data_IF_956945612666
#
_entry.id   IF_956945612666
#
_cell.length_a   1.000
_cell.length_b   1.000
_cell.length_c   1.000
_cell.angle_alpha   90.00
_cell.angle_beta   90.00
_cell.angle_gamma   90.00
#
_symmetry.space_group_name_H-M   'P 1'
#
loop_
_entity.id
_entity.type
_entity.pdbx_description
1 polymer ?
#
# COMPACT_ATOMS: atom_id res chain seq x y z
N UNK A 1 35.35 -8.67 32.75
CA UNK A 1 33.96 -7.60 33.00
C UNK A 1 33.52 -6.63 32.08
N UNK A 2 33.91 -7.00 30.76
CA UNK A 2 33.61 -5.78 29.58
C UNK A 2 32.96 -6.36 28.39
N UNK A 3 32.59 -7.28 28.35
CA UNK A 3 31.93 -7.88 27.08
C UNK A 3 30.27 -7.41 26.96
N UNK A 4 29.73 -7.63 28.31
CA UNK A 4 28.27 -7.70 28.23
C UNK A 4 27.72 -6.48 27.78
N UNK A 5 28.36 -5.06 28.60
CA UNK A 5 28.13 -3.79 27.93
C UNK A 5 28.37 -3.35 26.82
N UNK A 6 28.95 -3.95 25.93
CA UNK A 6 29.06 -3.86 24.54
C UNK A 6 27.70 -4.28 23.77
N UNK A 7 27.57 -5.73 24.16
CA UNK A 7 26.01 -6.63 23.78
C UNK A 7 24.76 -5.63 24.62
N UNK A 8 24.11 -5.31 25.29
CA UNK A 8 23.39 -4.48 25.82
C UNK A 8 23.57 -3.32 25.19
N UNK A 9 24.14 -2.21 24.59
CA UNK A 9 25.05 -1.19 23.59
C UNK A 9 23.92 -1.47 22.09
N UNK A 10 24.80 -3.04 21.51
CA UNK A 10 24.34 -3.12 20.50
C UNK A 10 22.61 -3.30 20.24
N UNK A 11 22.53 -4.44 21.53
CA UNK A 11 21.07 -4.07 21.71
C UNK A 11 20.17 -3.12 21.53
N UNK A 12 20.22 -2.32 22.06
CA UNK A 12 19.94 -1.18 22.60
C UNK A 12 19.90 0.03 20.76
N UNK A 13 20.58 0.39 20.33
CA UNK A 13 20.73 0.36 19.07
C UNK A 13 19.83 -0.06 18.12
N UNK A 14 19.93 -1.57 18.13
CA UNK A 14 18.89 -2.64 16.93
C UNK A 14 17.49 -2.46 17.49
N UNK A 15 17.51 -2.18 18.43
CA UNK A 15 15.73 -1.97 19.13
C UNK A 15 15.17 -0.50 18.36
N UNK A 16 15.63 0.17 18.70
CA UNK A 16 15.32 1.33 18.10
C UNK A 16 14.64 1.49 16.61
N UNK A 17 15.02 0.60 15.54
CA UNK A 17 14.31 0.54 14.36
C UNK A 17 13.16 -0.57 13.90
N UNK A 18 12.91 -0.74 15.04
CA UNK A 18 11.52 -1.41 15.18
C UNK A 18 10.19 -0.45 13.86
N UNK A 19 9.81 -0.64 12.90
CA UNK A 19 9.02 0.30 11.91
C UNK A 19 8.21 0.53 12.30
N UNK A 20 7.67 1.56 13.39
CA UNK A 20 6.27 2.19 13.70
C UNK A 20 5.51 1.91 12.24
N UNK A 21 4.36 1.43 12.25
CA UNK A 21 3.22 1.55 11.23
C UNK A 21 3.19 3.27 11.27
N UNK A 22 3.31 3.79 9.95
CA UNK A 22 3.22 5.38 10.35
C UNK A 22 1.33 5.26 9.33
N UNK A 23 0.51 6.46 10.08
CA UNK A 23 -0.67 6.60 9.42
C UNK A 23 -0.79 8.17 8.36
N UNK A 24 -1.05 8.27 7.49
CA UNK A 24 -1.10 9.43 6.58
C UNK A 24 -2.85 9.67 6.51
N UNK A 25 -3.13 10.42 6.68
CA UNK A 25 -4.67 10.88 6.72
C UNK A 25 -4.21 11.90 4.83
N UNK A 26 -5.31 11.96 4.64
CA UNK A 26 -5.82 12.23 3.61
C UNK A 26 -7.37 13.33 3.10
N UNK A 27 -6.57 14.23 3.02
CA UNK A 27 -8.23 15.21 3.62
C UNK A 27 -8.13 16.05 2.04
N UNK A 28 -9.22 16.05 0.70
CA UNK A 28 -8.96 16.94 -0.28
C UNK A 28 -10.04 18.27 0.21
N UNK A 29 -10.93 18.42 1.15
CA UNK A 29 -11.74 19.62 1.83
C UNK A 29 -11.16 20.70 1.86
N UNK A 30 -11.56 21.82 1.28
CA UNK A 30 -10.91 23.56 2.08
C UNK A 30 -10.88 23.44 3.24
N UNK A 31 -10.22 24.04 4.06
CA UNK A 31 -9.66 24.35 5.44
C UNK A 31 -9.11 23.34 5.93
N UNK A 32 -8.84 22.18 5.39
CA UNK A 32 -8.25 20.83 6.28
C UNK A 32 -7.20 21.33 7.35
N UNK A 33 -7.21 20.34 8.23
CA UNK A 33 -6.07 20.81 8.99
C UNK A 33 -4.80 20.56 8.07
N UNK A 34 -3.58 20.99 8.59
CA UNK A 34 -2.35 21.04 8.29
C UNK A 34 -1.38 20.44 8.76
N UNK A 35 -0.58 19.66 8.63
CA UNK A 35 0.87 18.05 9.37
C UNK A 35 1.18 18.16 8.35
N UNK A 36 2.47 17.19 8.89
CA UNK A 36 3.46 16.56 8.11
C UNK A 36 2.62 15.21 7.42
N UNK A 37 1.35 14.80 8.06
CA UNK A 37 1.08 13.14 7.62
C UNK A 37 -0.23 13.89 7.02
N UNK A 38 -0.60 14.65 6.49
CA UNK A 38 -1.82 15.41 6.59
C UNK A 38 -1.62 15.64 4.53
N UNK A 39 -2.45 15.31 3.87
CA UNK A 39 -2.35 15.39 1.86
C UNK A 39 -3.33 15.44 1.19
N UNK A 40 -3.32 16.25 0.62
CA UNK A 40 -4.32 16.54 -0.67
C UNK A 40 -5.24 15.36 -1.40
N UNK A 41 -4.37 14.55 -2.13
CA UNK A 41 -4.88 13.20 -2.34
C UNK A 41 -3.86 12.07 -2.18
N UNK A 42 -4.55 10.96 -2.22
CA UNK A 42 -4.21 9.61 -2.17
C UNK A 42 -3.28 8.87 -2.52
N UNK A 43 -2.62 9.57 -3.53
CA UNK A 43 -1.55 9.30 -4.59
C UNK A 43 -0.28 10.10 -3.85
N UNK A 44 -0.54 11.16 -3.40
CA UNK A 44 0.39 11.58 -2.42
C UNK A 44 1.02 11.37 -1.35
N UNK A 45 0.18 10.61 -0.66
CA UNK A 45 0.02 9.88 0.59
C UNK A 45 0.58 8.47 0.16
N UNK A 46 0.43 7.89 -0.56
CA UNK A 46 0.68 6.68 -1.33
C UNK A 46 2.66 6.98 -1.64
N UNK A 47 2.77 8.12 -2.15
CA UNK A 47 4.08 8.16 -2.64
C UNK A 47 5.00 8.45 -1.26
N UNK A 48 4.40 8.88 -0.15
CA UNK A 48 5.49 9.21 0.69
C UNK A 48 5.13 7.88 1.74
N UNK A 49 4.12 7.05 1.71
CA UNK A 49 3.87 5.91 2.56
C UNK A 49 5.54 5.06 2.21
N UNK A 50 6.13 4.32 3.60
CA UNK A 50 6.70 3.07 3.65
C UNK A 50 5.90 2.19 3.01
N UNK A 51 6.28 0.81 2.64
CA UNK A 51 5.67 -0.59 2.82
C UNK A 51 5.06 -1.12 4.05
N UNK A 52 3.83 -0.89 4.25
CA UNK A 52 3.60 -1.50 5.56
C UNK A 52 2.45 -0.29 6.11
N UNK A 53 2.57 1.21 5.63
CA UNK A 53 1.96 2.04 6.25
C UNK A 53 0.36 1.83 6.17
N UNK A 54 -0.46 2.80 6.85
CA UNK A 54 -1.58 3.03 6.46
C UNK A 54 -1.83 4.39 5.62
N UNK A 55 -2.82 4.32 4.75
CA UNK A 55 -3.51 5.99 4.42
C UNK A 55 -5.19 6.00 5.25
N UNK A 56 -4.98 6.89 5.44
CA UNK A 56 -6.75 6.59 6.45
C UNK A 56 -7.35 8.24 5.67
N UNK A 57 -8.33 7.92 4.22
CA UNK A 57 -9.04 8.67 3.56
C UNK A 57 -10.37 9.54 4.25
N UNK A 58 -10.16 10.62 4.52
CA UNK A 58 -11.46 11.58 5.22
C UNK A 58 -12.55 11.44 3.94
N UNK A 59 -13.79 11.45 4.58
CA UNK A 59 -14.56 11.76 3.90
C UNK A 59 -14.93 13.29 2.90
N UNK A 60 -14.79 13.40 1.56
CA UNK A 60 -14.89 14.40 1.09
C UNK A 60 -16.02 14.10 -0.27
N UNK A 61 -16.78 15.77 -0.52
CA UNK A 61 -17.90 15.58 -1.65
C UNK A 61 -16.73 15.39 -2.96
N UNK A 62 -15.32 16.46 -3.07
CA UNK A 62 -14.33 15.68 -3.79
C UNK A 62 -14.15 14.88 -4.34
N UNK A 63 -13.58 13.88 -5.04
CA UNK A 63 -13.53 12.67 -5.21
C UNK A 63 -11.44 12.64 -5.73
N UNK A 64 -11.00 11.46 -4.89
CA UNK A 64 -10.11 11.35 -5.81
C UNK A 64 -9.89 10.42 -7.17
N UNK A 65 -8.83 11.52 -8.05
CA UNK A 65 -8.73 10.84 -9.53
C UNK A 65 -8.25 9.59 -9.58
N UNK A 66 -6.80 9.35 -9.47
CA UNK A 66 -6.41 8.48 -9.86
C UNK A 66 -5.25 7.80 -8.65
N UNK A 67 -5.43 6.43 -8.17
CA UNK A 67 -4.16 6.00 -7.25
C UNK A 67 -3.48 4.61 -8.28
N UNK A 68 -2.56 4.76 -7.93
CA UNK A 68 -1.36 3.88 -9.10
C UNK A 68 -0.90 3.25 -7.60
N UNK A 69 -0.89 2.01 -7.44
CA UNK A 69 -0.49 1.37 -5.87
C UNK A 69 0.90 0.78 -6.79
N UNK A 70 1.81 0.92 -5.99
CA UNK A 70 2.94 0.21 -6.40
C UNK A 70 3.85 -0.65 -5.28
N UNK A 71 3.13 -0.28 -3.88
CA UNK A 71 3.68 -1.04 -2.64
C UNK A 71 2.95 -1.96 -1.82
N UNK A 72 3.12 -2.81 -0.56
CA UNK A 72 2.08 -3.29 -0.04
C UNK A 72 1.73 -2.01 0.52
N UNK A 73 0.47 -1.71 0.64
CA UNK A 73 -0.31 -0.57 1.65
C UNK A 73 -1.36 -0.95 2.10
N UNK A 74 -2.17 -0.40 3.33
CA UNK A 74 -3.12 -0.32 3.91
C UNK A 74 -4.21 0.55 3.73
N UNK A 75 -5.14 1.07 2.84
CA UNK A 75 -6.18 2.38 2.78
C UNK A 75 -7.12 2.18 3.18
N UNK A 76 -7.53 2.61 4.18
CA UNK A 76 -9.07 2.88 4.92
C UNK A 76 -9.51 4.17 4.53
N UNK A 77 -11.02 3.95 4.02
CA UNK A 77 -11.98 5.26 4.05
C UNK A 77 -12.73 5.45 5.12
N UNK A 78 -14.14 5.90 5.21
CA UNK A 78 -14.56 6.44 6.29
C UNK A 78 -15.93 4.89 6.16
N UNK A 79 -15.86 4.39 5.45
CA UNK A 79 -17.02 3.11 5.09
C UNK A 79 -16.65 2.34 5.98
N UNK A 80 -15.48 1.49 6.09
CA UNK A 80 -15.07 0.73 7.53
C UNK A 80 -15.23 0.92 8.70
N UNK A 81 -15.60 2.26 8.99
CA UNK A 81 -16.69 2.57 10.59
C UNK A 81 -18.29 2.31 10.49
N UNK A 82 -18.40 1.03 11.09
CA UNK A 82 -19.38 0.92 10.75
C UNK A 82 -20.58 1.77 11.54
N UNK A 83 -20.40 2.06 12.67
CA UNK A 83 -21.07 3.81 12.87
C UNK A 83 -20.92 5.20 12.14
N UNK A 84 -20.85 4.83 11.05
CA UNK A 84 -20.79 6.35 10.07
C UNK A 84 -22.32 7.10 9.98
N UNK A 85 -22.42 8.28 10.44
CA UNK A 85 -23.60 9.05 10.62
C UNK A 85 -23.65 9.77 9.72
N UNK A 86 -22.99 9.64 8.49
CA UNK A 86 -23.95 10.53 7.53
C UNK A 86 -23.29 9.46 5.73
N UNK A 87 -23.75 10.61 4.95
CA UNK A 87 -24.19 10.18 3.53
C UNK A 87 -22.69 9.97 2.60
N UNK A 88 -21.68 10.82 3.28
CA UNK A 88 -20.02 10.79 2.92
C UNK A 88 -19.33 9.71 2.37
N UNK A 89 -19.15 9.95 1.24
CA UNK A 89 -18.10 8.69 0.97
C UNK A 89 -16.92 9.11 0.46
N UNK A 90 -15.89 8.11 0.61
CA UNK A 90 -14.08 8.45 -0.13
C UNK A 90 -14.25 7.84 -1.64
N UNK A 91 -14.48 8.63 -2.57
CA UNK A 91 -14.83 8.29 -3.85
C UNK A 91 -13.19 8.32 -4.59
N UNK A 92 -12.75 6.79 -4.92
CA UNK A 92 -11.37 7.02 -6.08
C UNK A 92 -11.93 6.41 -7.41
N UNK A 93 -12.08 7.35 -8.47
CA UNK A 93 -12.02 7.09 -9.91
C UNK A 93 -11.77 6.00 -10.45
N UNK A 94 -10.11 5.99 -10.42
CA UNK A 94 -9.33 4.85 -10.84
C UNK A 94 -8.36 4.16 -10.00
N UNK A 95 -8.02 2.94 -9.57
CA UNK A 95 -7.23 1.81 -9.13
C UNK A 95 -6.63 1.50 -9.91
N UNK A 96 -5.06 1.71 -9.92
CA UNK A 96 -4.09 1.43 -10.52
C UNK A 96 -3.39 0.15 -10.26
N UNK A 97 -3.13 -1.13 -10.29
CA UNK A 97 -2.47 -2.21 -9.12
C UNK A 97 -1.11 -2.60 -10.15
N UNK A 98 0.40 -1.89 -9.83
CA UNK A 98 1.98 -2.08 -10.44
C UNK A 98 2.13 -3.03 -9.49
N UNK A 99 3.49 -3.54 -10.42
CA UNK A 99 4.55 -4.65 -9.86
C UNK A 99 5.12 -3.99 -7.93
N UNK A 100 4.66 -5.02 -7.10
CA UNK A 100 5.07 -4.51 -5.87
C UNK A 100 3.78 -3.79 -5.12
N UNK A 101 2.61 -4.12 -5.83
CA UNK A 101 1.69 -4.20 -5.17
C UNK A 101 1.12 -5.11 -4.42
N UNK A 102 1.56 -5.63 -3.65
CA UNK A 102 1.05 -7.25 -3.48
C UNK A 102 0.80 -7.07 -1.88
N UNK A 103 -0.32 -7.79 -1.16
CA UNK A 103 -0.51 -7.16 0.25
C UNK A 103 -0.97 -6.29 0.32
N UNK A 104 -1.49 -5.83 -0.52
CA UNK A 104 -2.50 -4.36 -0.33
C UNK A 104 -4.26 -4.72 -0.01
N UNK A 105 -4.41 -3.91 1.05
CA UNK A 105 -6.09 -3.79 1.81
C UNK A 105 -6.55 -2.41 1.13
N UNK A 106 -7.76 -2.45 1.11
CA UNK A 106 -8.53 -1.39 0.63
C UNK A 106 -10.00 -1.76 1.05
N UNK A 107 -10.33 -0.82 1.75
CA UNK A 107 -11.68 -1.08 2.87
C UNK A 107 -12.16 0.73 2.96
N UNK A 108 -13.57 0.16 3.47
CA UNK A 108 -14.28 1.61 3.39
C UNK A 108 -14.34 2.64 2.32
N UNK A 109 -13.62 2.36 0.97
CA UNK A 109 -13.63 3.25 -0.14
C UNK A 109 -14.39 2.65 -1.14
N UNK A 110 -15.28 3.86 -1.91
CA UNK A 110 -15.91 3.78 -3.00
C UNK A 110 -15.15 3.83 -4.78
N UNK A 111 -14.76 2.87 -5.00
CA UNK A 111 -14.33 2.92 -5.84
C UNK A 111 -15.19 2.51 -7.61
N UNK A 112 -15.13 3.15 -8.92
CA UNK A 112 -15.69 3.51 -9.83
C UNK A 112 -14.72 2.53 -10.84
N UNK A 113 -13.67 2.21 -10.98
CA UNK A 113 -12.72 1.34 -11.42
C UNK A 113 -11.76 0.71 -11.22
N UNK A 114 -11.13 -0.35 -11.04
CA UNK A 114 -9.87 -0.75 -10.54
C UNK A 114 -9.47 -2.11 -11.97
N UNK A 115 -8.18 -1.63 -12.11
CA UNK A 115 -7.17 -2.45 -12.99
C UNK A 115 -6.12 -2.96 -12.46
N UNK A 116 -6.22 -4.57 -12.68
CA UNK A 116 -5.04 -5.33 -12.31
C UNK A 116 -3.95 -5.26 -13.33
N UNK A 117 -2.64 -5.13 -13.06
CA UNK A 117 -1.65 -5.26 -14.04
C UNK A 117 -1.84 -6.96 -14.22
N UNK A 118 -1.31 -7.10 -15.56
CA UNK A 118 -1.19 -8.59 -15.95
C UNK A 118 -0.35 -9.71 -15.34
N UNK A 119 -0.60 -10.63 -14.89
CA UNK A 119 -0.29 -11.77 -14.16
C UNK A 119 0.86 -11.31 -15.07
N UNK A 120 2.49 -11.18 -14.44
CA UNK A 120 3.69 -11.75 -14.76
C UNK A 120 4.29 -12.95 -14.19
N UNK A 121 3.35 -14.21 -14.57
CA UNK A 121 4.22 -15.38 -14.10
C UNK A 121 5.63 -15.34 -14.75
N UNK A 122 6.71 -15.01 -14.39
CA UNK A 122 7.87 -15.22 -14.99
C UNK A 122 8.30 -16.66 -15.17
N UNK A 123 7.54 -17.64 -16.51
CA UNK A 123 7.73 -18.53 -16.82
C UNK A 123 9.28 -18.68 -16.81
N UNK A 124 10.08 -19.32 -15.63
CA UNK A 124 11.52 -19.79 -15.88
C UNK A 124 11.60 -20.60 -16.97
N UNK A 125 12.16 -20.31 -18.16
CA UNK A 125 13.16 -20.64 -18.85
C UNK A 125 13.74 -22.07 -18.20
N UNK A 126 12.75 -22.99 -18.13
CA UNK A 126 12.90 -24.22 -17.98
C UNK A 126 12.52 -25.29 -18.80
N UNK A 127 11.45 -25.28 -20.07
CA UNK A 127 10.85 -26.09 -20.85
C UNK A 127 12.02 -26.07 -22.61
N UNK A 128 13.30 -25.93 -22.52
CA UNK A 128 13.91 -26.21 -23.51
C UNK A 128 14.86 -27.65 -23.21
N UNK A 129 14.52 -28.33 -24.27
CA UNK A 129 15.57 -29.77 -24.13
C UNK A 129 14.49 -31.28 -23.49
N UNK A 130 13.97 -31.86 -24.05
CA UNK A 130 13.90 -32.96 -24.46
C UNK A 130 13.32 -33.65 -25.76
N UNK A 131 13.09 -33.00 -26.99
CA UNK A 131 13.02 -33.86 -27.89
C UNK A 131 13.73 -35.32 -27.49
N UNK A 132 13.68 -36.32 -27.51
CA UNK A 132 13.70 -37.55 -27.59
C UNK A 132 13.66 -38.47 -29.02
N UNK A 133 14.86 -38.25 -29.61
CA UNK A 133 15.13 -39.42 -30.75
C UNK A 133 14.40 -40.73 -30.85
N UNK A 134 12.91 -41.04 -30.79
CA UNK A 134 13.04 -42.28 -31.57
C UNK A 134 13.55 -42.65 -32.88
N UNK A 135 14.72 -43.01 -33.21
CA UNK A 135 14.93 -44.42 -33.93
C UNK A 135 14.45 -45.43 -33.67
N UNK A 136 13.89 -46.09 -34.32
CA UNK A 136 13.71 -48.00 -34.29
C UNK A 136 12.69 -47.98 -35.53
N UNK A 137 13.87 -49.24 -36.07
CA UNK A 137 13.63 -49.86 -37.54
C UNK A 137 12.54 -49.89 -37.93
#
# INVERSE_FOLDING_TARGET
MKTWTLTLFAFLLGAGSLMAQTIRLVNNTPGKPAGALVYNSVQEAHDAANPGDIVHVMPSALAHTNLTLSKPIRIYGIGFNPDKDGPQTCLITNVFFQAGASNVVLAGLEIALVRLAKCQHRLGHQYLHREMPHRYH
#
